data_IF_105002563204
#
_entry.id   IF_105002563204
#
_cell.length_a   1.000
_cell.length_b   1.000
_cell.length_c   1.000
_cell.angle_alpha   90.00
_cell.angle_beta   90.00
_cell.angle_gamma   90.00
#
_symmetry.space_group_name_H-M   'P 1'
#
loop_
_entity.id
_entity.type
_entity.pdbx_description
1 polymer ?
#
# COMPACT_ATOMS: atom_id res chain seq x y z
N UNK A 1 -22.35 -2.58 15.94
CA UNK A 1 -21.30 -1.98 15.35
C UNK A 1 -20.10 -3.47 14.76
N UNK A 2 -19.81 -3.22 13.70
CA UNK A 2 -19.28 -4.26 13.00
C UNK A 2 -17.50 -3.78 13.66
N UNK A 3 -17.41 -4.68 14.31
CA UNK A 3 -15.42 -4.74 14.97
C UNK A 3 -14.51 -4.92 13.17
N UNK A 4 -13.90 -3.51 12.85
CA UNK A 4 -13.16 -4.17 11.53
C UNK A 4 -11.94 -4.70 12.05
N UNK A 5 -11.49 -5.74 11.15
CA UNK A 5 -10.09 -7.08 11.56
C UNK A 5 -9.25 -6.25 11.91
N UNK A 6 -8.17 -7.04 13.08
CA UNK A 6 -7.67 -6.02 13.70
C UNK A 6 -6.51 -5.77 12.79
N UNK A 7 -6.22 -6.23 11.38
CA UNK A 7 -5.36 -6.09 10.08
C UNK A 7 -5.73 -4.67 9.66
N UNK A 8 -6.70 -4.51 9.59
CA UNK A 8 -7.27 -3.03 8.78
C UNK A 8 -7.06 -1.66 9.77
N UNK A 9 -7.68 -2.19 11.08
CA UNK A 9 -7.17 -1.22 11.94
C UNK A 9 -5.86 -0.58 12.00
N UNK A 10 -4.80 -1.93 12.07
CA UNK A 10 -3.30 -1.47 12.03
C UNK A 10 -3.16 -1.03 10.83
N UNK A 11 -3.59 -0.96 9.67
CA UNK A 11 -3.28 -0.21 8.21
C UNK A 11 -3.45 1.43 8.80
N UNK A 12 -5.28 1.45 9.03
CA UNK A 12 -5.27 3.04 9.32
C UNK A 12 -4.83 3.32 10.38
N UNK A 13 -4.20 2.74 11.56
CA UNK A 13 -3.13 4.01 12.49
C UNK A 13 -2.05 3.96 11.58
N UNK A 14 -1.16 3.17 10.69
CA UNK A 14 0.37 3.37 10.11
C UNK A 14 0.33 4.54 9.18
N UNK A 15 -1.67 4.93 8.45
CA UNK A 15 -1.69 6.16 7.36
C UNK A 15 -2.31 7.09 8.18
N UNK A 16 -2.95 7.16 9.60
CA UNK A 16 -3.17 8.22 10.46
C UNK A 16 -2.44 9.24 10.94
N UNK A 17 -0.75 9.07 10.59
CA UNK A 17 -0.68 10.82 10.78
C UNK A 17 -0.06 11.53 9.09
N UNK A 18 0.04 10.80 8.47
CA UNK A 18 0.01 11.02 7.20
C UNK A 18 -1.65 11.74 6.56
N UNK A 19 -2.44 11.40 7.05
CA UNK A 19 -4.11 11.86 6.64
C UNK A 19 -4.22 13.31 6.51
N UNK A 20 -4.70 14.19 5.63
CA UNK A 20 -5.19 15.73 5.67
C UNK A 20 -6.62 15.78 6.69
N UNK A 21 -7.32 14.55 6.47
CA UNK A 21 -8.87 14.96 7.59
C UNK A 21 -9.39 16.28 7.18
N UNK A 22 -9.93 16.07 5.67
CA UNK A 22 -9.90 17.65 4.99
C UNK A 22 -11.64 17.30 4.49
N UNK A 23 -12.22 16.35 5.00
CA UNK A 23 -13.38 15.88 4.50
C UNK A 23 -14.71 17.43 4.40
N UNK A 24 -14.35 18.26 5.06
CA UNK A 24 -14.97 19.68 5.36
C UNK A 24 -14.24 20.84 5.09
N UNK A 25 -12.94 20.75 4.41
CA UNK A 25 -12.20 22.14 4.00
C UNK A 25 -12.38 22.57 2.75
N UNK A 26 -12.41 23.54 2.34
CA UNK A 26 -12.44 24.44 0.63
C UNK A 26 -11.21 23.78 0.10
N UNK A 27 -11.34 23.26 -1.25
CA UNK A 27 -10.24 22.91 -1.91
C UNK A 27 -9.22 24.17 -1.77
N UNK A 28 -9.32 25.28 -1.89
CA UNK A 28 -8.43 26.68 -1.80
C UNK A 28 -7.31 26.33 -0.39
N UNK A 29 -8.13 25.82 0.69
CA UNK A 29 -7.23 25.33 2.04
C UNK A 29 -6.39 24.17 1.79
N UNK A 30 -7.30 22.94 0.92
CA UNK A 30 -6.72 21.79 0.78
C UNK A 30 -5.59 21.88 0.26
N UNK A 31 -5.17 22.73 -1.15
CA UNK A 31 -4.38 22.65 -1.84
C UNK A 31 -2.70 23.63 -1.17
N UNK A 32 -3.31 24.71 -0.24
CA UNK A 32 -2.25 25.15 0.73
C UNK A 32 -1.55 24.27 1.40
N UNK A 33 -2.64 23.54 2.29
CA UNK A 33 -2.17 22.23 3.22
C UNK A 33 -1.09 21.48 2.53
N UNK A 34 -1.63 20.98 1.07
CA UNK A 34 -0.83 20.03 0.44
C UNK A 34 0.43 20.87 -0.33
N UNK A 35 0.76 21.96 -0.36
CA UNK A 35 1.86 22.65 -0.76
C UNK A 35 2.98 22.42 0.38
N UNK A 36 2.10 22.69 1.85
CA UNK A 36 3.04 22.67 3.06
C UNK A 36 4.00 21.25 3.10
N UNK A 37 3.05 20.49 2.99
CA UNK A 37 2.91 19.33 2.91
C UNK A 37 2.68 18.19 1.94
N UNK A 38 3.85 17.76 1.03
CA UNK A 38 3.35 16.86 0.10
C UNK A 38 2.82 15.56 0.04
N UNK A 39 3.30 15.13 1.27
CA UNK A 39 3.15 13.76 1.45
C UNK A 39 2.03 13.52 2.61
N UNK A 40 1.01 14.31 3.01
CA UNK A 40 -0.22 13.89 3.13
C UNK A 40 -0.78 13.76 1.97
N UNK A 41 -2.36 12.24 2.72
CA UNK A 41 -3.20 12.00 2.00
C UNK A 41 -4.76 12.69 2.44
N UNK A 42 -5.16 12.85 1.21
CA UNK A 42 -6.69 13.56 0.89
C UNK A 42 -7.44 12.36 1.16
N UNK A 43 -8.50 12.63 2.41
CA UNK A 43 -9.68 11.38 2.67
C UNK A 43 -10.30 11.20 1.25
N UNK A 44 -10.63 11.82 -0.04
CA UNK A 44 -10.70 11.32 -1.22
C UNK A 44 -9.71 10.40 -1.98
N UNK A 45 -8.77 10.96 -1.40
CA UNK A 45 -7.22 9.71 -1.83
C UNK A 45 -7.75 8.57 -1.54
N UNK A 46 -7.42 8.57 0.02
CA UNK A 46 -8.12 7.20 1.00
C UNK A 46 -8.84 6.51 -0.19
N UNK A 47 -10.79 7.40 -0.16
CA UNK A 47 -11.35 6.51 -0.77
C UNK A 47 -11.52 6.30 -1.86
N UNK A 48 -10.54 6.51 -3.40
CA UNK A 48 -10.54 5.84 -4.40
C UNK A 48 -9.22 5.20 -3.83
N UNK A 49 -8.66 4.72 -3.47
CA UNK A 49 -7.46 3.94 -3.28
C UNK A 49 -7.86 2.68 -2.06
N UNK A 50 -8.86 2.44 -1.63
CA UNK A 50 -9.85 2.09 -0.63
C UNK A 50 -8.99 0.33 -0.87
N UNK A 51 -9.60 0.08 -1.80
CA UNK A 51 -9.96 -1.54 -2.32
C UNK A 51 -8.47 -1.90 -2.96
N UNK A 52 -7.68 -1.16 -3.45
CA UNK A 52 -5.88 -1.45 -3.30
C UNK A 52 -5.53 -1.28 -2.03
N UNK A 53 -6.24 -0.87 -1.04
CA UNK A 53 -5.36 -1.07 0.34
C UNK A 53 -5.68 -2.26 0.84
N UNK A 54 -6.95 -2.37 0.82
CA UNK A 54 -7.79 -3.70 1.72
C UNK A 54 -6.93 -4.96 0.65
N UNK A 55 -7.03 -4.81 -0.88
CA UNK A 55 -5.64 -5.73 -1.31
C UNK A 55 -4.60 -5.81 -0.79
N UNK A 56 -3.95 -5.10 -0.37
CA UNK A 56 -2.37 -5.38 0.18
C UNK A 56 -2.75 -5.94 1.70
N UNK A 57 -3.45 -5.32 2.73
CA UNK A 57 -4.01 -6.03 3.71
C UNK A 57 -4.00 -7.28 3.90
N UNK A 58 -4.57 -7.46 2.84
CA UNK A 58 -5.40 -9.23 2.76
C UNK A 58 -4.77 -10.20 2.16
N UNK A 59 -3.28 -9.47 1.56
CA UNK A 59 -2.31 -10.28 0.96
C UNK A 59 -1.54 -10.86 1.62
N UNK A 60 -1.03 -9.59 3.01
CA UNK A 60 -0.54 -10.02 3.94
C UNK A 60 -1.17 -11.13 5.30
N UNK A 61 -2.26 -10.94 5.46
CA UNK A 61 -3.04 -11.96 5.54
C UNK A 61 -2.69 -13.41 5.41
N UNK A 62 -2.71 -13.53 4.44
CA UNK A 62 -2.39 -14.94 3.38
C UNK A 62 -1.43 -15.49 3.66
N UNK A 63 0.36 -13.96 3.45
CA UNK A 63 1.20 -14.30 3.68
C UNK A 63 1.68 -14.91 4.67
N UNK A 64 1.06 -14.52 5.81
CA UNK A 64 1.34 -15.12 7.16
C UNK A 64 0.59 -16.14 7.70
N UNK A 65 -0.48 -16.59 6.63
CA UNK A 65 -0.85 -17.70 7.02
C UNK A 65 -0.40 -18.74 6.64
N UNK A 66 0.18 -18.67 5.46
CA UNK A 66 0.92 -19.83 4.12
C UNK A 66 1.99 -20.08 4.11
N UNK A 67 2.62 -18.83 4.74
CA UNK A 67 3.92 -18.60 4.35
C UNK A 67 5.01 -18.48 5.85
N UNK A 68 4.73 -18.30 6.60
CA UNK A 68 5.64 -18.14 7.68
C UNK A 68 6.91 -18.77 7.75
N UNK A 69 7.31 -19.57 7.49
CA UNK A 69 7.98 -21.22 7.19
C UNK A 69 8.85 -20.94 6.06
N UNK A 70 8.27 -20.27 5.39
CA UNK A 70 9.10 -19.93 3.60
C UNK A 70 10.71 -19.80 3.94
N UNK A 71 11.79 -20.11 3.09
CA UNK A 71 12.93 -19.45 3.38
C UNK A 71 12.91 -18.22 2.67
N UNK A 72 11.70 -17.83 1.71
CA UNK A 72 12.00 -16.58 0.77
C UNK A 72 10.72 -16.40 0.43
N UNK A 73 9.86 -14.77 0.44
CA UNK A 73 8.77 -14.73 -0.36
C UNK A 73 9.08 -13.70 -1.57
N UNK A 74 8.65 -13.99 -2.62
CA UNK A 74 8.93 -13.45 -4.17
C UNK A 74 7.20 -12.74 -3.92
N UNK A 75 7.20 -11.62 -4.08
CA UNK A 75 5.83 -11.15 -4.46
C UNK A 75 5.85 -10.03 -5.48
N UNK A 76 4.83 -9.88 -6.53
CA UNK A 76 4.90 -8.95 -7.18
C UNK A 76 4.38 -7.47 -6.35
N UNK A 77 5.74 -7.07 -7.14
CA UNK A 77 5.82 -5.06 -6.71
C UNK A 77 4.11 -4.82 -6.71
N UNK A 78 2.88 -4.14 -5.64
CA UNK A 78 2.37 -3.30 -6.38
C UNK A 78 2.71 -2.12 -7.16
N UNK A 79 1.98 -1.40 -8.05
CA UNK A 79 2.09 -0.42 -8.57
C UNK A 79 0.85 0.62 -7.97
N UNK A 80 1.56 1.86 -8.27
CA UNK A 80 0.83 2.97 -7.45
C UNK A 80 1.45 4.01 -9.04
N UNK A 81 0.29 4.48 -9.81
CA UNK A 81 0.55 5.45 -11.08
C UNK A 81 1.05 6.65 -10.12
N UNK A 82 2.24 7.19 -10.88
CA UNK A 82 2.73 8.26 -9.92
C UNK A 82 2.04 9.54 -9.36
N UNK A 83 0.97 9.90 -10.51
CA UNK A 83 0.40 10.99 -10.53
C UNK A 83 -1.22 11.26 -10.07
N UNK A 84 -1.06 10.32 -9.73
CA UNK A 84 -2.94 9.42 -8.44
C UNK A 84 -2.01 8.93 -7.11
N UNK A 85 -1.18 8.26 -6.70
CA UNK A 85 -0.91 7.63 -5.71
C UNK A 85 -0.32 8.43 -4.83
N UNK A 86 -0.64 8.84 -3.61
CA UNK A 86 0.79 9.93 -2.70
C UNK A 86 1.49 8.40 -2.71
N UNK A 87 2.82 9.24 -2.47
CA UNK A 87 3.77 8.15 -1.90
C UNK A 87 4.09 7.92 -0.33
N UNK A 88 3.31 8.96 0.21
CA UNK A 88 2.92 8.12 1.87
C UNK A 88 1.90 7.09 1.80
N UNK A 89 1.56 6.92 1.25
CA UNK A 89 0.08 6.21 1.10
C UNK A 89 0.79 4.70 0.48
N UNK A 90 1.61 4.48 -1.02
CA UNK A 90 2.37 3.61 -1.48
C UNK A 90 3.18 2.89 -0.68
N UNK A 91 4.48 4.22 -0.10
CA UNK A 91 5.22 3.56 1.36
C UNK A 91 4.11 2.50 2.15
N UNK A 92 3.18 2.63 3.00
CA UNK A 92 2.20 2.24 3.48
C UNK A 92 2.02 0.60 2.91
N UNK A 93 1.56 0.84 1.47
CA UNK A 93 1.13 -0.33 1.11
C UNK A 93 2.42 -1.40 1.22
N UNK A 94 3.96 -0.92 0.92
CA UNK A 94 5.01 -1.46 0.90
C UNK A 94 5.15 -2.26 2.50
N UNK A 95 5.40 -1.18 3.39
CA UNK A 95 5.19 -1.66 4.93
C UNK A 95 4.44 -3.06 5.16
N UNK A 96 2.69 -2.50 4.91
CA UNK A 96 1.99 -3.39 5.05
C UNK A 96 2.09 -4.73 4.65
N UNK A 97 2.65 -5.03 3.07
CA UNK A 97 3.41 -6.16 2.36
C UNK A 97 4.03 -6.52 3.69
N UNK A 98 5.08 -6.48 4.04
CA UNK A 98 6.10 -7.21 4.78
C UNK A 98 5.87 -7.41 5.61
N UNK A 99 4.74 -6.99 6.87
CA UNK A 99 4.94 -6.77 7.85
C UNK A 99 4.71 -7.95 8.88
N UNK A 100 5.21 -8.38 9.82
CA UNK A 100 5.64 -9.56 10.62
C UNK A 100 5.66 -10.96 10.06
N UNK A 101 6.23 -10.54 8.31
CA UNK A 101 7.15 -11.50 8.23
C UNK A 101 8.80 -12.28 8.69
N UNK A 102 8.27 -13.44 8.81
CA UNK A 102 9.98 -13.58 9.25
C UNK A 102 10.90 -13.98 8.35
N UNK A 103 10.33 -14.18 6.83
CA UNK A 103 11.04 -14.60 5.73
C UNK A 103 11.33 -13.40 5.00
N UNK A 104 12.99 -13.56 4.92
CA UNK A 104 12.85 -12.28 3.68
C UNK A 104 12.03 -12.17 2.46
N UNK A 105 11.70 -10.67 2.27
CA UNK A 105 10.70 -10.16 1.55
C UNK A 105 11.19 -9.76 0.01
N UNK A 106 10.92 -10.25 -1.39
CA UNK A 106 11.37 -9.89 -2.61
C UNK A 106 10.37 -9.28 -3.29
N UNK A 107 9.89 -7.88 -3.36
CA UNK A 107 9.30 -7.11 -4.04
C UNK A 107 9.75 -6.83 -5.56
N UNK A 108 8.87 -8.04 -6.55
CA UNK A 108 9.31 -8.09 -8.11
C UNK A 108 8.49 -7.16 -8.89
N UNK A 109 8.96 -6.35 -10.10
CA UNK A 109 8.17 -6.03 -11.03
C UNK A 109 9.07 -6.12 -12.04
N UNK A 110 8.42 -6.99 -13.29
CA UNK A 110 8.90 -6.80 -14.76
C UNK A 110 8.39 -5.87 -15.74
N UNK A 111 9.38 -5.38 -16.60
CA UNK A 111 9.13 -4.28 -17.71
C UNK A 111 8.19 -4.20 -18.86
N UNK A 112 7.85 -5.56 -18.26
CA UNK A 112 6.61 -6.16 -19.18
C UNK A 112 6.76 -6.28 -20.56
N UNK A 113 7.83 -6.64 -20.35
CA UNK A 113 8.67 -7.41 -21.94
C UNK A 113 8.79 -9.14 -21.32
N UNK A 114 8.86 -9.46 -22.80
CA UNK A 114 8.81 -11.28 -22.67
C UNK A 114 9.85 -11.62 -22.13
N UNK A 115 9.75 -12.66 -21.19
CA UNK A 115 11.17 -13.29 -20.49
C UNK A 115 10.77 -14.44 -21.01
N UNK A 116 10.80 -15.11 -21.55
CA UNK A 116 10.29 -16.99 -21.98
C UNK A 116 11.23 -17.06 -22.88
N UNK A 117 11.92 -16.12 -23.50
CA UNK A 117 12.81 -16.29 -24.47
C UNK A 117 13.98 -16.88 -23.87
N UNK A 118 14.84 -17.21 -23.40
CA UNK A 118 15.96 -17.97 -22.69
C UNK A 118 16.29 -19.17 -22.76
N UNK A 119 15.14 -20.31 -22.63
CA UNK A 119 15.29 -21.82 -22.40
C UNK A 119 14.94 -22.19 -23.58
N UNK A 120 14.69 -21.81 -24.84
CA UNK A 120 15.26 -22.30 -25.93
C UNK A 120 16.84 -22.36 -26.99
N UNK A 121 17.43 -22.16 -25.92
CA UNK A 121 18.86 -22.70 -26.72
C UNK A 121 19.16 -23.90 -26.81
#
# INVERSE_FOLDING_TARGET
>A
MVSLPCSIRRFDELIAPFRLNDGFKDEAAVNELRHGCPWKISDEEVHRHRAKSLRQVRLNEILLDYSRDAALIAITLPIGRKERCPSSLYMAWLETLSQDLRPPVILIRGNQENVLTFYCQ
#
